data_IF_676500751638
#
_entry.id   IF_676500751638
#
_cell.length_a   1.000
_cell.length_b   1.000
_cell.length_c   1.000
_cell.angle_alpha   90.00
_cell.angle_beta   90.00
_cell.angle_gamma   90.00
#
_symmetry.space_group_name_H-M   'P 1'
#
loop_
_entity.id
_entity.type
_entity.pdbx_description
1 polymer ?
#
# COMPACT_ATOMS: atom_id res chain seq x y z
N UNK A 1 8.90 -42.59 -15.82
CA UNK A 1 7.57 -42.71 -16.27
C UNK A 1 6.68 -43.62 -15.13
N UNK A 2 5.80 -43.04 -13.88
CA UNK A 2 5.83 -42.13 -13.25
C UNK A 2 5.32 -41.80 -12.14
N UNK A 3 4.84 -41.26 -11.17
CA UNK A 3 5.16 -39.79 -11.02
C UNK A 3 5.79 -39.31 -9.98
N UNK A 4 6.01 -38.05 -10.36
CA UNK A 4 6.55 -36.84 -8.91
C UNK A 4 5.56 -35.81 -8.55
N UNK A 5 4.48 -35.78 -8.11
CA UNK A 5 3.65 -34.66 -7.78
C UNK A 5 3.30 -35.25 -6.13
N UNK A 6 3.88 -34.79 -5.22
CA UNK A 6 3.30 -34.77 -4.04
C UNK A 6 2.35 -33.69 -3.60
N UNK A 7 0.94 -34.09 -3.68
CA UNK A 7 0.04 -32.98 -3.53
C UNK A 7 0.07 -32.43 -1.60
N UNK A 8 0.22 -31.48 -1.88
CA UNK A 8 1.03 -30.49 -0.39
C UNK A 8 -0.97 -30.56 0.09
N UNK A 9 -1.27 -30.81 1.15
CA UNK A 9 -2.34 -30.33 1.50
C UNK A 9 -2.66 -28.81 2.00
N UNK A 10 -4.11 -28.19 2.01
CA UNK A 10 -4.23 -27.18 1.55
C UNK A 10 -4.13 -26.63 3.23
N UNK A 11 -3.95 -27.60 4.19
CA UNK A 11 -3.37 -27.01 5.29
C UNK A 11 -2.18 -26.97 5.49
N UNK A 12 -1.24 -28.12 5.17
CA UNK A 12 0.20 -27.81 5.12
C UNK A 12 0.95 -26.61 4.64
N UNK A 13 -0.10 -25.87 3.44
CA UNK A 13 0.03 -24.80 2.68
C UNK A 13 0.14 -23.10 3.46
N UNK A 14 -1.29 -23.94 4.34
CA UNK A 14 -1.63 -22.80 5.59
C UNK A 14 -0.68 -22.38 6.64
N UNK A 15 0.07 -23.80 7.18
CA UNK A 15 1.05 -24.21 8.35
C UNK A 15 1.83 -23.26 8.01
N UNK A 16 2.81 -24.17 6.65
CA UNK A 16 3.69 -23.02 6.18
C UNK A 16 3.53 -21.57 6.21
N UNK A 17 2.65 -21.00 5.45
CA UNK A 17 2.20 -19.66 5.25
C UNK A 17 2.48 -18.54 6.78
N UNK A 18 1.48 -19.71 7.83
CA UNK A 18 1.52 -18.98 9.48
C UNK A 18 3.16 -18.71 9.81
N UNK A 19 3.66 -19.86 9.68
CA UNK A 19 5.15 -19.51 10.30
C UNK A 19 5.67 -19.30 9.29
N UNK A 20 5.74 -18.76 8.32
CA UNK A 20 6.39 -17.78 7.82
C UNK A 20 5.85 -16.28 7.85
N UNK A 21 4.46 -16.70 8.36
CA UNK A 21 4.62 -15.06 8.54
C UNK A 21 4.61 -14.90 9.96
N UNK A 22 5.11 -15.79 11.12
CA UNK A 22 5.24 -15.49 12.60
C UNK A 22 7.02 -15.29 12.25
N UNK A 23 7.98 -15.84 11.37
CA UNK A 23 9.21 -14.90 10.84
C UNK A 23 9.53 -14.16 10.18
N UNK A 24 8.34 -13.43 9.34
CA UNK A 24 8.48 -12.46 8.56
C UNK A 24 7.93 -11.44 9.75
N UNK A 25 7.23 -11.33 10.47
CA UNK A 25 6.84 -10.58 11.54
C UNK A 25 8.05 -9.29 12.26
N UNK A 26 8.83 -9.96 12.78
CA UNK A 26 10.32 -9.03 13.54
C UNK A 26 11.01 -8.65 12.22
N UNK A 27 10.98 -9.20 11.15
CA UNK A 27 12.10 -8.37 9.55
C UNK A 27 11.09 -7.58 9.38
N UNK A 28 9.78 -8.10 8.74
CA UNK A 28 9.03 -6.53 8.69
C UNK A 28 9.04 -5.28 9.35
N UNK A 29 9.20 -5.32 10.90
CA UNK A 29 9.07 -4.48 11.56
C UNK A 29 10.36 -3.79 11.77
N UNK A 30 11.15 -4.75 11.72
CA UNK A 30 12.81 -4.08 11.52
C UNK A 30 12.76 -2.77 10.46
N UNK A 31 12.78 -3.32 9.22
CA UNK A 31 12.56 -2.45 8.10
C UNK A 31 11.62 -1.94 8.24
N UNK A 32 10.37 -1.53 8.63
CA UNK A 32 9.88 -0.34 9.21
C UNK A 32 10.46 0.36 9.72
N UNK A 33 10.79 0.04 10.97
CA UNK A 33 11.62 1.31 11.95
C UNK A 33 12.68 1.87 11.33
N UNK A 34 13.77 0.98 10.26
CA UNK A 34 14.54 1.79 9.91
C UNK A 34 14.12 2.80 8.90
N UNK A 35 13.07 2.27 8.31
CA UNK A 35 12.53 3.07 7.20
C UNK A 35 11.67 4.53 7.81
N UNK A 36 11.00 4.49 8.93
CA UNK A 36 10.73 5.58 9.98
C UNK A 36 11.77 6.53 10.53
N UNK A 37 12.89 5.78 10.82
CA UNK A 37 14.38 6.55 11.55
C UNK A 37 15.02 7.11 10.41
N UNK A 38 14.92 6.68 9.26
CA UNK A 38 15.55 7.23 7.95
C UNK A 38 15.19 8.29 6.99
N UNK A 39 13.90 8.20 6.87
CA UNK A 39 12.98 9.12 6.16
C UNK A 39 11.87 10.40 7.21
N UNK A 40 12.64 11.44 7.61
CA UNK A 40 11.92 12.08 8.39
C UNK A 40 10.83 12.40 7.75
N UNK A 41 9.97 12.76 6.79
CA UNK A 41 8.77 13.11 6.04
C UNK A 41 7.72 12.10 6.80
N UNK A 42 8.29 10.97 7.30
CA UNK A 42 7.37 9.92 7.67
C UNK A 42 6.53 9.83 9.24
N UNK A 43 8.10 10.71 10.12
CA UNK A 43 7.49 11.49 11.60
C UNK A 43 7.23 12.56 11.24
N UNK A 44 7.45 13.88 10.57
CA UNK A 44 7.65 14.65 10.57
C UNK A 44 6.84 15.89 9.62
N UNK A 45 6.43 14.88 8.44
CA UNK A 45 5.81 15.57 7.76
C UNK A 45 4.37 15.80 7.66
N UNK A 46 3.54 16.74 7.73
CA UNK A 46 2.29 17.29 7.06
C UNK A 46 1.28 16.01 6.86
N UNK A 47 0.40 16.13 7.50
CA UNK A 47 -0.94 14.62 7.80
C UNK A 47 -1.95 14.70 6.26
N UNK A 48 -2.08 14.41 5.38
CA UNK A 48 -3.26 14.70 4.23
C UNK A 48 -4.26 13.20 4.19
N UNK A 49 -5.30 13.11 4.50
CA UNK A 49 -6.40 12.28 4.15
C UNK A 49 -6.22 12.22 2.63
N UNK A 50 -5.62 11.17 1.55
CA UNK A 50 -6.40 11.20 0.55
C UNK A 50 -7.53 10.02 0.00
N UNK A 51 -8.19 10.55 -1.11
CA UNK A 51 -9.42 9.94 -1.79
C UNK A 51 -9.26 8.98 -2.48
N UNK A 52 -10.55 8.05 -2.38
CA UNK A 52 -9.75 6.63 -2.88
C UNK A 52 -10.99 6.29 -3.82
N UNK A 53 -11.04 5.75 -4.85
CA UNK A 53 -11.74 5.06 -5.79
C UNK A 53 -11.38 3.51 -6.44
N UNK A 54 -12.76 2.81 -6.54
CA UNK A 54 -12.88 1.75 -7.08
C UNK A 54 -12.38 1.51 -8.61
N UNK A 55 -13.21 2.48 -8.89
CA UNK A 55 -13.62 2.40 -10.83
C UNK A 55 -12.67 4.12 -10.79
N UNK A 56 -11.98 5.08 -10.37
CA UNK A 56 -11.37 6.44 -10.77
C UNK A 56 -12.00 7.19 -10.75
N UNK A 57 -13.63 6.83 -10.92
CA UNK A 57 -14.74 8.05 -11.39
C UNK A 57 -15.12 8.40 -9.78
N UNK A 58 -15.44 8.00 -9.07
CA UNK A 58 -16.17 8.22 -7.56
C UNK A 58 -14.93 8.09 -6.66
N UNK A 59 -14.89 9.38 -5.69
CA UNK A 59 -13.31 8.93 -5.38
C UNK A 59 -13.97 9.73 -3.61
N UNK A 60 -13.47 8.79 -2.54
CA UNK A 60 -14.28 8.65 -1.47
C UNK A 60 -12.91 9.27 -0.09
N UNK A 61 -13.09 9.89 0.47
CA UNK A 61 -12.56 10.20 1.41
C UNK A 61 -12.78 9.72 2.73
N UNK A 62 -11.80 9.26 3.13
CA UNK A 62 -12.33 8.20 4.64
C UNK A 62 -12.23 9.56 5.95
N UNK A 63 -13.46 8.85 6.60
CA UNK A 63 -14.20 9.91 7.83
C UNK A 63 -14.55 9.12 9.21
N UNK A 64 -14.24 9.84 10.11
CA UNK A 64 -14.79 9.16 11.33
C UNK A 64 -16.11 8.51 11.36
N UNK A 65 -16.69 9.01 10.59
CA UNK A 65 -18.30 8.33 10.85
C UNK A 65 -18.67 6.92 9.77
N UNK A 66 -17.11 7.29 8.72
CA UNK A 66 -17.24 5.81 7.48
C UNK A 66 -16.38 6.01 6.64
N UNK A 67 -15.95 4.44 6.51
CA UNK A 67 -14.73 4.08 5.33
C UNK A 67 -15.12 3.79 4.11
N UNK A 68 -14.79 4.00 3.19
CA UNK A 68 -14.79 3.55 1.95
C UNK A 68 -15.38 2.16 1.88
N UNK A 69 -16.17 1.70 0.85
CA UNK A 69 -16.66 -0.07 0.94
C UNK A 69 -15.31 -0.75 0.60
N UNK A 70 -14.34 -0.31 0.36
CA UNK A 70 -13.11 -1.10 -0.55
C UNK A 70 -12.16 -1.19 1.02
N UNK A 71 -12.49 -0.55 2.03
CA UNK A 71 -11.69 -0.83 3.25
C UNK A 71 -10.35 -0.21 3.01
N UNK A 72 -9.91 -0.08 2.00
CA UNK A 72 -8.20 1.35 1.98
C UNK A 72 -8.61 2.40 2.76
N UNK A 73 -7.12 2.58 3.53
CA UNK A 73 -7.66 4.66 4.18
C UNK A 73 -6.15 4.33 3.81
N UNK A 74 -6.23 5.47 2.85
CA UNK A 74 -4.67 5.97 1.83
C UNK A 74 -4.70 7.55 2.82
N UNK A 75 -3.25 7.93 2.93
CA UNK A 75 -2.76 8.97 3.45
C UNK A 75 -1.09 9.30 2.72
N UNK A 76 -1.51 10.68 2.83
CA UNK A 76 -0.09 11.45 2.49
C UNK A 76 0.80 11.74 3.75
N UNK A 77 2.09 11.70 3.70
CA UNK A 77 3.07 12.46 4.43
C UNK A 77 3.67 13.54 3.27
N UNK A 78 3.54 15.34 4.04
CA UNK A 78 3.88 15.69 2.67
C UNK A 78 5.28 16.48 3.87
N UNK A 79 6.07 16.60 3.19
CA UNK A 79 7.71 17.82 3.71
C UNK A 79 8.59 18.41 2.80
N UNK A 80 8.81 19.60 2.83
CA UNK A 80 9.82 19.82 1.72
C UNK A 80 9.93 20.01 0.20
N UNK A 81 8.62 20.27 -0.10
CA UNK A 81 8.01 19.98 -1.37
C UNK A 81 8.23 18.36 -2.04
N UNK A 82 8.46 17.32 -0.85
CA UNK A 82 8.01 16.12 -1.44
C UNK A 82 6.80 15.10 -0.89
N UNK A 83 6.68 14.15 -1.25
CA UNK A 83 5.39 13.33 -0.82
C UNK A 83 5.47 12.00 -0.65
N UNK A 84 5.01 11.01 0.71
CA UNK A 84 5.30 9.70 0.62
C UNK A 84 3.39 9.24 0.72
N UNK A 85 2.59 8.66 0.05
CA UNK A 85 1.80 8.29 0.14
C UNK A 85 2.11 7.04 1.04
N UNK A 86 1.37 6.41 2.00
CA UNK A 86 0.83 5.81 2.96
C UNK A 86 -0.43 5.03 2.41
N UNK A 87 -0.56 3.99 2.33
CA UNK A 87 -2.18 2.88 2.32
C UNK A 87 -2.01 2.00 3.02
N UNK A 88 -3.06 1.46 3.44
CA UNK A 88 -3.49 0.10 4.22
C UNK A 88 -4.64 -0.16 3.38
N UNK A 89 -4.73 -2.03 3.55
CA UNK A 89 -6.22 -2.63 3.35
C UNK A 89 -6.38 -3.17 4.38
N UNK A 90 -7.84 -3.11 5.19
CA UNK A 90 -8.69 -3.17 5.87
C UNK A 90 -9.43 -4.53 5.85
N UNK A 91 -9.60 -4.31 4.53
CA UNK A 91 -9.66 -5.78 4.09
C UNK A 91 -9.16 -7.43 3.90
N UNK A 92 -9.73 -8.60 3.92
CA UNK A 92 -9.48 -9.68 3.60
C UNK A 92 -9.16 -10.25 2.36
N UNK A 93 -9.37 -9.61 1.50
CA UNK A 93 -9.04 -9.99 0.01
C UNK A 93 -8.20 -8.86 -0.72
N UNK A 94 -7.77 -8.74 -1.79
CA UNK A 94 -6.87 -7.85 -2.55
C UNK A 94 -7.98 -6.79 -2.98
N UNK A 95 -7.08 -5.75 -2.28
CA UNK A 95 -7.89 -3.99 -2.97
C UNK A 95 -7.27 -3.88 -4.19
N UNK A 96 -7.75 -3.17 -4.93
CA UNK A 96 -7.16 -2.33 -6.57
C UNK A 96 -7.86 -1.59 -6.59
N UNK A 97 -7.13 -0.09 -6.42
CA UNK A 97 -8.21 1.34 -5.98
C UNK A 97 -7.09 2.20 -6.61
N UNK A 98 -8.00 3.10 -6.88
CA UNK A 98 -6.49 4.15 -7.27
C UNK A 98 -7.09 5.48 -5.93
N UNK A 99 -5.61 5.71 -5.55
CA UNK A 99 -5.68 7.20 -4.04
C UNK A 99 -5.15 8.33 -5.18
N UNK A 100 -5.71 9.15 -4.57
CA UNK A 100 -5.19 10.58 -4.89
C UNK A 100 -3.82 10.88 -4.49
N UNK A 101 -2.97 11.84 -4.82
CA UNK A 101 -1.87 11.93 -4.46
C UNK A 101 -1.62 13.95 -4.63
N UNK A 102 -0.47 14.77 -4.17
CA UNK A 102 -0.61 15.84 -4.40
C UNK A 102 -0.49 16.40 -5.92
N UNK A 103 -1.56 17.38 -6.77
CA UNK A 103 -1.45 17.62 -7.59
C UNK A 103 -0.27 18.70 -8.32
N UNK A 104 0.43 19.19 -7.01
CA UNK A 104 1.49 20.19 -8.02
C UNK A 104 2.74 19.88 -7.32
N UNK A 105 2.87 18.41 -6.77
CA UNK A 105 4.09 17.47 -6.28
C UNK A 105 4.73 16.56 -7.27
N UNK A 106 3.81 16.11 -7.97
CA UNK A 106 3.80 15.48 -9.27
C UNK A 106 3.77 15.88 -10.44
N UNK A 107 4.77 15.31 -11.10
CA UNK A 107 4.53 15.20 -12.74
C UNK A 107 4.02 14.74 -13.87
N UNK A 108 3.16 14.57 -14.67
CA UNK A 108 2.66 13.76 -14.99
C UNK A 108 3.39 12.80 -16.25
N UNK A 109 3.03 11.78 -15.75
CA UNK A 109 3.83 10.52 -16.27
C UNK A 109 5.08 10.15 -15.58
N UNK A 110 5.60 10.83 -14.31
CA UNK A 110 6.26 10.28 -13.23
C UNK A 110 5.60 9.26 -12.65
N UNK A 111 6.95 8.59 -11.48
CA UNK A 111 6.36 7.34 -10.94
C UNK A 111 6.57 7.23 -8.99
N UNK A 112 6.22 7.06 -8.63
CA UNK A 112 6.05 6.76 -6.90
C UNK A 112 6.54 5.37 -7.14
N UNK A 113 7.95 5.00 -6.48
CA UNK A 113 8.57 4.26 -6.02
C UNK A 113 7.71 3.71 -4.37
N UNK A 114 8.05 2.28 -4.52
CA UNK A 114 7.72 1.13 -3.27
C UNK A 114 8.98 1.35 -1.86
N UNK A 115 8.76 2.32 -1.19
CA UNK A 115 9.83 2.08 0.28
C UNK A 115 9.39 0.97 0.85
N UNK A 116 8.60 0.72 0.85
CA UNK A 116 7.78 -0.18 1.88
C UNK A 116 6.30 -1.23 1.61
N UNK A 117 6.45 -2.44 1.38
CA UNK A 117 5.18 -3.18 1.54
C UNK A 117 5.17 -4.69 2.66
N UNK A 118 4.46 -5.09 3.25
CA UNK A 118 4.27 -5.84 4.38
C UNK A 118 3.94 -7.19 3.30
N UNK A 119 3.33 -6.90 1.68
CA UNK A 119 3.21 -8.31 1.45
C UNK A 119 3.61 -7.96 -0.31
N UNK A 120 3.74 -8.85 -1.23
CA UNK A 120 4.36 -8.55 -2.40
C UNK A 120 3.03 -7.00 -3.43
N UNK A 121 4.26 -6.43 -3.63
CA UNK A 121 3.51 -4.79 -4.01
C UNK A 121 4.50 -4.46 -5.33
N UNK A 122 4.01 -3.49 -6.43
CA UNK A 122 4.99 -3.71 -7.21
C UNK A 122 5.73 -2.27 -6.67
N UNK A 123 7.35 -2.53 -7.88
CA UNK A 123 8.31 -1.88 -7.14
C UNK A 123 8.20 0.03 -7.41
N UNK A 124 7.12 0.07 -9.16
CA UNK A 124 7.24 1.73 -8.96
C UNK A 124 4.99 2.20 -9.78
N UNK A 125 5.23 2.29 -9.16
CA UNK A 125 3.81 3.07 -9.83
C UNK A 125 3.43 4.37 -10.96
N UNK A 126 2.89 4.26 -11.62
CA UNK A 126 2.74 5.61 -12.67
C UNK A 126 1.67 6.81 -11.85
N UNK A 127 1.88 7.74 -11.86
CA UNK A 127 1.22 8.63 -11.89
C UNK A 127 0.54 9.18 -13.17
N UNK A 128 -0.70 8.94 -12.73
CA UNK A 128 -1.95 8.94 -13.69
C UNK A 128 -2.75 10.60 -13.34
N UNK A 129 -3.65 10.59 -14.61
CA UNK A 129 -4.13 12.28 -14.64
C UNK A 129 -5.66 12.17 -14.25
N UNK A 130 -6.04 12.01 -12.59
CA UNK A 130 -7.65 11.35 -12.65
C UNK A 130 -8.13 12.08 -11.32
N UNK A 131 -8.66 12.64 -11.54
CA UNK A 131 -9.46 13.62 -10.16
C UNK A 131 -8.00 14.69 -9.29
N UNK A 132 -7.85 15.36 -10.03
CA UNK A 132 -6.34 15.72 -10.14
C UNK A 132 -4.71 14.70 -10.72
N UNK A 133 -4.12 14.47 -10.01
CA UNK A 133 -3.69 13.24 -10.23
C UNK A 133 -3.75 11.99 -9.00
N UNK A 134 -3.47 10.61 -9.31
CA UNK A 134 -3.60 9.19 -8.46
C UNK A 134 -2.80 8.21 -9.26
N UNK A 135 -2.62 7.62 -8.20
CA UNK A 135 -2.03 6.24 -8.11
C UNK A 135 -2.80 5.16 -8.15
N UNK A 136 -2.49 4.03 -9.21
CA UNK A 136 -3.72 2.23 -9.31
C UNK A 136 -2.52 1.78 -8.24
N UNK A 137 -3.02 1.68 -7.30
CA UNK A 137 -2.69 0.70 -5.99
C UNK A 137 -3.37 -0.86 -5.91
N UNK A 138 -2.41 -1.95 -6.05
CA UNK A 138 -2.70 -3.03 -6.06
C UNK A 138 -2.32 -3.32 -4.28
N UNK A 139 -3.15 -3.66 -3.47
CA UNK A 139 -2.61 -4.04 -1.84
C UNK A 139 -2.94 -5.30 -1.67
N UNK A 140 -2.11 -6.02 -1.03
CA UNK A 140 -2.31 -7.75 -1.00
C UNK A 140 -3.76 -7.27 1.02
N UNK A 141 -4.63 -8.57 1.18
CA UNK A 141 -5.05 -8.27 2.33
C UNK A 141 -4.63 -8.36 3.74
N UNK A 142 -4.63 -7.22 4.33
CA UNK A 142 -4.30 -6.35 5.97
C UNK A 142 -2.84 -6.00 5.63
N UNK A 143 -2.62 -5.69 4.63
CA UNK A 143 -1.26 -5.15 4.01
C UNK A 143 -0.65 -3.58 4.00
N UNK A 144 0.25 -3.04 4.79
CA UNK A 144 0.58 -1.41 4.61
C UNK A 144 1.72 -1.54 3.27
N UNK A 145 1.34 -0.68 2.21
CA UNK A 145 2.39 0.02 1.58
C UNK A 145 2.90 1.24 1.70
N UNK A 146 3.67 1.94 1.46
CA UNK A 146 4.42 3.47 1.62
C UNK A 146 5.46 3.17 -0.13
N UNK A 147 4.83 4.80 -0.57
CA UNK A 147 5.77 4.76 -1.85
C UNK A 147 5.30 6.35 -1.70
N UNK A 148 6.91 6.89 -2.85
CA UNK A 148 7.79 7.84 -2.81
C UNK A 148 7.81 8.18 -4.22
#
# INVERSE_FOLDING_TARGET
>A
MDNLLGTHSPQDIFDIRKCCFEKLGPAQLERLNVLVQTRPILLEGDFYPRATSQNGIDYILPTDAELPEHKVIAWSRVLDGREVLCAINLAGDHAVIFATIDDDLHEVNSRMRCLYASDLSPAELNVEVRNGKSIRLTIPPHALVIYE
#
